data_IF_408721368102
#
_entry.id   IF_408721368102
#
_cell.length_a   1.000
_cell.length_b   1.000
_cell.length_c   1.000
_cell.angle_alpha   90.00
_cell.angle_beta   90.00
_cell.angle_gamma   90.00
#
_symmetry.space_group_name_H-M   'P 1'
#
loop_
_entity.id
_entity.type
_entity.pdbx_description
1 polymer ?
#
# COMPACT_ATOMS: atom_id res chain seq x y z
N UNK A 1 -17.70 1.54 -1.56
CA UNK A 1 -16.49 1.18 -0.54
C UNK A 1 -15.34 1.39 -1.23
N UNK A 2 -14.23 2.23 -0.38
CA UNK A 2 -13.24 2.76 -1.10
C UNK A 2 -11.98 1.51 -1.05
N UNK A 3 -11.76 1.35 -2.45
CA UNK A 3 -10.41 0.26 -2.58
C UNK A 3 -9.00 1.18 -1.86
N UNK A 4 -8.31 0.11 -2.35
CA UNK A 4 -6.54 0.48 -1.54
C UNK A 4 -6.20 1.53 -2.37
N UNK A 5 -6.69 1.45 -3.77
CA UNK A 5 -5.93 2.31 -4.74
C UNK A 5 -6.39 4.00 -4.57
N UNK A 6 -7.91 3.96 -4.02
CA UNK A 6 -7.71 5.42 -3.73
C UNK A 6 -7.45 6.22 -2.66
N UNK A 7 -6.76 5.30 -2.58
CA UNK A 7 -5.43 6.36 -0.83
C UNK A 7 -4.51 6.65 -1.31
N UNK A 8 -4.09 5.90 -2.75
CA UNK A 8 -2.85 6.30 -3.42
C UNK A 8 -2.77 7.27 -4.11
N UNK A 9 -2.09 8.95 -4.17
CA UNK A 9 -2.09 9.58 -4.81
C UNK A 9 -0.38 9.43 -6.17
N UNK A 10 -0.72 10.22 -7.28
CA UNK A 10 -0.10 10.05 -8.44
C UNK A 10 0.82 12.07 -7.86
N UNK A 11 1.96 11.51 -8.11
CA UNK A 11 3.03 12.59 -8.12
C UNK A 11 3.59 12.64 -9.77
N UNK A 12 3.39 13.35 -10.75
CA UNK A 12 4.26 13.19 -12.02
C UNK A 12 5.65 13.62 -11.65
N UNK A 13 6.43 13.83 -12.88
CA UNK A 13 7.72 13.85 -12.76
C UNK A 13 8.64 13.67 -11.47
N UNK A 14 8.58 12.95 -10.63
CA UNK A 14 9.21 12.98 -9.11
C UNK A 14 9.95 11.57 -9.23
N UNK A 15 11.29 11.49 -8.69
CA UNK A 15 11.92 12.34 -8.06
C UNK A 15 12.77 12.95 -10.21
N UNK A 16 12.52 12.77 -10.65
CA UNK A 16 12.95 12.89 -11.95
C UNK A 16 12.02 13.51 -13.27
N UNK A 17 11.82 13.87 -14.00
CA UNK A 17 10.82 14.05 -15.24
C UNK A 17 10.56 12.22 -15.78
N UNK A 18 9.63 12.19 -16.01
CA UNK A 18 8.95 11.13 -16.95
C UNK A 18 8.53 10.18 -15.85
N UNK A 19 8.17 10.14 -14.41
CA UNK A 19 7.96 9.41 -13.51
C UNK A 19 6.68 9.67 -13.18
N UNK A 20 5.72 8.63 -13.04
CA UNK A 20 4.47 8.91 -12.17
C UNK A 20 4.57 8.53 -10.69
N UNK A 21 5.07 9.06 -9.96
CA UNK A 21 5.45 8.11 -8.65
C UNK A 21 4.68 8.16 -7.84
N UNK A 22 3.97 6.74 -7.11
CA UNK A 22 2.97 6.21 -6.39
C UNK A 22 3.14 6.72 -4.91
N UNK A 23 2.51 7.55 -4.37
CA UNK A 23 3.13 8.32 -2.85
C UNK A 23 1.48 7.26 -2.45
N UNK A 24 2.27 6.28 -1.51
CA UNK A 24 1.96 5.10 -0.20
C UNK A 24 1.84 5.80 1.13
N UNK A 25 2.21 7.03 1.13
CA UNK A 25 1.86 8.04 2.46
C UNK A 25 0.31 8.35 2.63
N UNK A 26 0.14 8.74 2.00
CA UNK A 26 -1.53 9.20 1.99
C UNK A 26 -2.50 7.52 3.05
N UNK A 27 -1.92 6.56 2.15
CA UNK A 27 -2.71 5.20 2.77
C UNK A 27 -1.86 4.67 3.86
N UNK A 28 -1.03 5.16 4.41
CA UNK A 28 -0.40 4.84 5.57
C UNK A 28 -0.81 5.98 6.47
N UNK A 29 -1.90 6.90 6.52
CA UNK A 29 -1.98 7.77 7.01
C UNK A 29 -3.11 7.75 7.51
N UNK A 30 -3.81 6.94 6.58
CA UNK A 30 -5.64 6.55 7.20
C UNK A 30 -5.44 5.35 7.91
N UNK A 31 -5.79 5.04 8.84
CA UNK A 31 -6.13 3.72 9.85
C UNK A 31 -6.90 2.95 9.16
N UNK A 32 -8.10 2.86 8.46
CA UNK A 32 -8.74 1.99 7.76
C UNK A 32 -7.97 1.68 7.01
N UNK A 33 -7.78 2.25 5.68
CA UNK A 33 -6.75 2.23 4.81
C UNK A 33 -5.73 1.32 5.12
N UNK A 34 -4.17 1.56 5.79
CA UNK A 34 -3.77 0.69 6.42
C UNK A 34 -3.97 -0.55 6.70
N UNK A 35 -4.89 -0.77 7.77
CA UNK A 35 -5.73 -2.37 8.23
C UNK A 35 -6.12 -2.81 7.20
N UNK A 36 -6.84 -2.56 6.13
CA UNK A 36 -7.29 -3.28 5.00
C UNK A 36 -5.97 -3.83 4.11
N UNK A 37 -4.97 -3.05 3.65
CA UNK A 37 -3.81 -3.24 3.50
C UNK A 37 -3.48 -4.56 3.87
N UNK A 38 -2.87 -4.20 5.30
CA UNK A 38 -2.31 -5.20 5.66
C UNK A 38 -3.17 -6.77 5.70
N UNK A 39 -4.51 -6.70 6.25
CA UNK A 39 -5.68 -7.80 6.31
C UNK A 39 -4.76 -8.24 4.89
N UNK A 40 -5.70 -7.58 4.10
CA UNK A 40 -5.36 -8.56 2.24
C UNK A 40 -4.19 -8.76 1.71
N UNK A 41 -2.57 -8.32 2.47
CA UNK A 41 -1.32 -8.33 1.82
C UNK A 41 -1.32 -10.14 2.56
N UNK A 42 -1.92 -10.29 4.37
CA UNK A 42 -1.40 -11.40 4.87
C UNK A 42 -2.60 -12.93 4.51
N UNK A 43 -3.67 -12.31 4.32
CA UNK A 43 -4.72 -13.23 4.10
C UNK A 43 -4.32 -14.12 3.14
N UNK A 44 -3.52 -14.40 1.83
CA UNK A 44 -3.17 -15.64 1.54
C UNK A 44 -1.49 -16.51 1.92
N UNK A 45 -1.46 -15.76 3.13
CA UNK A 45 0.21 -16.31 4.18
C UNK A 45 -0.59 -17.12 5.28
N UNK A 46 -1.86 -16.50 5.32
CA UNK A 46 -2.78 -17.17 7.12
C UNK A 46 -2.38 -18.24 7.42
N UNK A 47 -2.13 -19.56 7.27
CA UNK A 47 -1.55 -21.04 7.43
C UNK A 47 -0.09 -21.16 7.06
N UNK A 48 0.36 -20.19 7.05
CA UNK A 48 2.18 -20.39 6.50
C UNK A 48 2.93 -20.00 8.10
N UNK A 49 3.75 -21.19 8.38
CA UNK A 49 4.50 -20.45 9.58
C UNK A 49 6.09 -19.66 8.90
N UNK A 50 5.57 -18.39 9.00
CA UNK A 50 6.73 -17.04 8.13
C UNK A 50 7.98 -17.11 9.27
N UNK A 51 9.35 -17.63 9.22
CA UNK A 51 10.20 -17.50 10.22
C UNK A 51 11.04 -15.89 9.94
N UNK A 52 10.84 -15.09 8.92
CA UNK A 52 10.85 -14.02 8.56
C UNK A 52 10.39 -13.09 7.19
N UNK A 53 10.22 -11.87 7.11
CA UNK A 53 9.78 -11.00 6.24
C UNK A 53 10.73 -10.16 5.66
N UNK A 54 11.18 -10.26 4.43
CA UNK A 54 11.99 -9.12 3.76
C UNK A 54 12.45 -7.79 3.19
#
# INVERSE_FOLDING_TARGET
>A
MKEIKDYIRTIADFPHRGIMFRDVTTLFSDPRGLRICVDQLLHPFADQEIDKVV
#
